data_IF_346521191887
#
_entry.id   IF_346521191887
#
_cell.length_a   1.000
_cell.length_b   1.000
_cell.length_c   1.000
_cell.angle_alpha   90.00
_cell.angle_beta   90.00
_cell.angle_gamma   90.00
#
_symmetry.space_group_name_H-M   'P 1'
#
loop_
_entity.id
_entity.type
_entity.pdbx_description
1 polymer ?
#
# COMPACT_ATOMS: atom_id res chain seq x y z
N UNK A 1 -12.40 -10.29 20.20
CA UNK A 1 -13.47 -10.40 18.69
C UNK A 1 -13.39 -12.30 18.25
N UNK A 2 -14.88 -11.94 17.94
CA UNK A 2 -14.93 -13.53 17.36
C UNK A 2 -14.55 -13.85 16.33
N UNK A 3 -14.48 -14.89 15.33
CA UNK A 3 -13.98 -15.26 13.97
C UNK A 3 -15.15 -14.46 13.19
N UNK A 4 -16.41 -14.23 13.16
CA UNK A 4 -17.27 -13.91 13.17
C UNK A 4 -17.02 -12.25 12.55
N UNK A 5 -16.71 -11.41 13.42
CA UNK A 5 -16.53 -9.98 13.76
C UNK A 5 -14.96 -9.63 12.62
N UNK A 6 -14.21 -11.02 13.12
CA UNK A 6 -13.51 -11.09 11.55
C UNK A 6 -13.00 -10.57 10.71
N UNK A 7 -14.04 -11.97 10.32
CA UNK A 7 -14.23 -12.39 8.99
C UNK A 7 -15.01 -11.23 8.01
N UNK A 8 -16.16 -10.85 9.05
CA UNK A 8 -16.81 -9.50 8.45
C UNK A 8 -16.30 -8.27 8.13
N UNK A 9 -15.25 -8.01 8.82
CA UNK A 9 -14.20 -6.84 8.90
C UNK A 9 -13.31 -7.00 7.55
N UNK A 10 -12.97 -8.19 7.12
CA UNK A 10 -11.91 -8.78 6.09
C UNK A 10 -12.88 -8.78 4.83
N UNK A 11 -14.44 -8.65 4.73
CA UNK A 11 -15.55 -8.77 3.65
C UNK A 11 -15.51 -7.14 3.41
N UNK A 12 -15.83 -6.31 4.64
CA UNK A 12 -15.78 -4.94 4.74
C UNK A 12 -14.99 -4.47 3.81
N UNK A 13 -13.63 -4.41 4.16
CA UNK A 13 -12.16 -4.13 3.86
C UNK A 13 -12.12 -4.58 2.53
N UNK A 14 -12.54 -5.72 1.59
CA UNK A 14 -12.60 -6.67 0.26
C UNK A 14 -13.69 -5.49 -0.57
N UNK A 15 -14.71 -5.33 -0.01
CA UNK A 15 -15.68 -4.52 -0.96
C UNK A 15 -15.45 -2.84 -1.14
N UNK A 16 -14.85 -2.39 -0.02
CA UNK A 16 -14.26 -0.98 0.02
C UNK A 16 -12.71 -1.07 -0.94
N UNK A 17 -12.06 -2.14 -0.52
CA UNK A 17 -10.66 -2.43 -2.04
C UNK A 17 -11.96 -1.99 -3.60
N UNK A 18 -12.69 -2.96 -3.55
CA UNK A 18 -13.39 -2.86 -5.12
C UNK A 18 -14.32 -1.90 -5.14
N UNK A 19 -14.73 -0.60 -4.29
CA UNK A 19 -15.20 0.37 -4.71
C UNK A 19 -13.96 1.64 -4.73
N UNK A 20 -12.86 1.18 -3.97
CA UNK A 20 -11.83 1.91 -4.78
C UNK A 20 -11.18 1.74 -6.10
N UNK A 21 -11.27 0.89 -6.43
CA UNK A 21 -10.75 0.45 -7.92
C UNK A 21 -12.04 1.27 -8.72
N UNK A 22 -13.30 0.46 -8.15
CA UNK A 22 -14.22 1.51 -9.46
C UNK A 22 -14.24 2.85 -9.37
N UNK A 23 -13.93 3.31 -8.25
CA UNK A 23 -13.89 4.91 -7.94
C UNK A 23 -12.85 5.53 -8.90
N UNK A 24 -11.27 4.95 -9.15
CA UNK A 24 -9.99 4.82 -9.54
C UNK A 24 -10.82 4.94 -11.35
N UNK A 25 -11.37 4.01 -11.71
CA UNK A 25 -11.52 3.91 -13.06
C UNK A 25 -12.81 4.81 -13.38
N UNK A 26 -13.49 5.25 -12.57
CA UNK A 26 -14.55 6.20 -13.16
C UNK A 26 -14.30 7.38 -12.68
N UNK A 27 -13.35 8.34 -12.11
CA UNK A 27 -12.68 9.80 -11.81
C UNK A 27 -11.15 9.72 -11.92
N UNK A 28 -10.33 8.82 -12.50
CA UNK A 28 -9.35 8.94 -12.60
C UNK A 28 -8.93 10.32 -13.92
N UNK A 29 -9.57 10.01 -15.11
CA UNK A 29 -9.54 10.98 -15.97
C UNK A 29 -10.10 12.42 -15.42
N UNK A 30 -10.89 12.35 -14.69
CA UNK A 30 -11.81 13.53 -14.41
C UNK A 30 -10.31 14.41 -13.17
N UNK A 31 -10.17 13.44 -12.34
CA UNK A 31 -8.97 14.16 -11.51
C UNK A 31 -7.54 14.11 -12.18
N UNK A 32 -7.04 13.90 -13.47
CA UNK A 32 -6.10 13.98 -14.32
C UNK A 32 -6.25 15.29 -14.63
N UNK A 33 -7.36 15.46 -15.29
CA UNK A 33 -8.01 17.07 -16.03
C UNK A 33 -8.22 18.11 -15.01
N UNK A 34 -7.83 17.36 -13.85
CA UNK A 34 -7.56 18.92 -12.26
C UNK A 34 -6.35 18.68 -11.85
N UNK A 35 -5.27 18.33 -12.59
CA UNK A 35 -3.71 18.49 -12.57
C UNK A 35 -3.78 17.50 -11.42
N UNK A 36 -4.33 16.41 -10.88
CA UNK A 36 -4.18 15.23 -10.01
C UNK A 36 -3.93 13.82 -10.66
N UNK A 37 -2.99 13.65 -11.70
CA UNK A 37 -2.49 13.06 -11.82
C UNK A 37 -2.29 11.59 -11.37
N UNK A 38 -2.17 10.23 -12.35
CA UNK A 38 -1.96 8.81 -11.42
C UNK A 38 -0.82 9.27 -9.84
N UNK A 39 0.54 9.67 -10.02
CA UNK A 39 1.03 9.83 -9.36
C UNK A 39 0.52 10.31 -8.13
N UNK A 40 0.21 11.22 -8.01
CA UNK A 40 -0.96 12.03 -6.74
C UNK A 40 -1.70 11.28 -6.87
N UNK A 41 -2.71 10.34 -7.14
CA UNK A 41 -3.40 9.73 -6.50
C UNK A 41 -2.87 8.44 -6.12
N UNK A 42 -1.76 7.93 -6.43
CA UNK A 42 -0.56 6.89 -6.00
C UNK A 42 -0.63 7.16 -4.49
N UNK A 43 0.25 8.50 -4.28
CA UNK A 43 0.96 9.01 -3.41
C UNK A 43 -0.42 9.19 -2.49
N UNK A 44 -1.39 9.70 -3.01
CA UNK A 44 -2.69 9.93 -1.50
C UNK A 44 -3.33 8.83 -1.05
N UNK A 45 -3.38 7.65 -1.88
CA UNK A 45 -3.55 6.02 -1.51
C UNK A 45 -2.57 5.63 -0.59
N UNK A 46 -1.26 5.80 -0.85
CA UNK A 46 -0.28 5.81 0.17
C UNK A 46 0.05 6.22 1.41
N UNK A 47 -0.32 7.61 1.24
CA UNK A 47 -0.60 8.17 2.68
C UNK A 47 -1.96 7.78 3.68
N UNK A 48 -3.36 7.91 2.65
CA UNK A 48 -4.46 7.14 3.38
C UNK A 48 -3.97 5.91 4.23
N UNK A 49 -3.35 4.85 3.42
CA UNK A 49 -2.66 3.26 3.94
C UNK A 49 -1.80 3.53 5.49
N UNK A 50 -0.51 4.70 4.95
CA UNK A 50 0.16 4.99 6.11
C UNK A 50 -0.60 5.40 7.01
N UNK A 51 -1.68 6.35 7.30
CA UNK A 51 -2.49 6.76 7.90
C UNK A 51 -3.60 6.16 8.86
N UNK A 52 -4.05 4.86 8.31
CA UNK A 52 -4.74 3.38 9.04
C UNK A 52 -3.77 3.10 9.35
N UNK A 53 -2.72 2.66 9.34
CA UNK A 53 -1.86 1.66 9.77
C UNK A 53 -1.26 2.36 11.05
N UNK A 54 -0.71 3.38 11.23
CA UNK A 54 -0.64 4.06 11.99
C UNK A 54 -1.82 4.24 13.03
N UNK A 55 -3.03 4.57 12.71
CA UNK A 55 -4.38 4.28 13.77
C UNK A 55 -4.32 2.86 14.25
N UNK A 56 -4.17 1.77 13.34
CA UNK A 56 -4.32 0.69 14.02
C UNK A 56 -3.36 0.15 14.96
N UNK A 57 -2.10 0.35 14.54
CA UNK A 57 -0.99 0.14 15.30
C UNK A 57 -1.00 1.11 16.72
N UNK A 58 -1.52 2.35 16.84
CA UNK A 58 -1.70 2.81 18.04
C UNK A 58 -2.93 2.90 18.65
N UNK A 59 -3.77 1.87 18.28
CA UNK A 59 -5.06 1.11 18.89
C UNK A 59 -6.43 2.21 19.13
N UNK A 60 -5.89 2.98 17.69
CA UNK A 60 -7.16 4.61 18.10
C UNK A 60 -8.58 3.61 17.76
N UNK A 61 -9.79 4.07 18.77
CA UNK A 61 -10.38 3.91 18.36
C UNK A 61 -11.20 3.50 17.22
N UNK A 62 -12.64 2.37 16.83
CA UNK A 62 -12.81 2.19 15.72
C UNK A 62 -12.17 1.40 14.92
N UNK A 63 -10.77 0.51 15.17
CA UNK A 63 -10.20 -0.60 14.60
C UNK A 63 -10.89 -1.05 13.34
N UNK A 64 -12.34 -1.90 13.09
CA UNK A 64 -12.77 -2.01 12.11
C UNK A 64 -12.61 -0.81 10.83
N UNK A 65 -13.07 0.22 11.42
CA UNK A 65 -13.10 1.56 10.51
C UNK A 65 -11.63 1.74 9.65
N UNK A 66 -10.92 1.48 10.36
CA UNK A 66 -9.09 1.86 9.61
C UNK A 66 -9.08 0.57 9.31
N UNK A 67 -9.91 -0.36 9.39
CA UNK A 67 -9.24 -1.29 8.15
C UNK A 67 -9.78 -1.54 6.94
N UNK A 68 -11.25 -0.45 6.82
CA UNK A 68 -11.88 0.03 6.24
C UNK A 68 -10.92 0.57 5.25
N UNK A 69 -10.72 1.77 6.09
CA UNK A 69 -9.65 2.63 5.14
C UNK A 69 -8.39 2.14 4.33
N UNK A 70 -7.96 1.48 5.05
CA UNK A 70 -6.77 0.40 4.75
C UNK A 70 -7.04 0.02 3.09
N UNK A 71 -8.18 -1.17 3.36
CA UNK A 71 -8.28 -1.56 2.09
C UNK A 71 -8.87 -0.65 1.32
N UNK A 72 -9.30 0.62 1.41
CA UNK A 72 -10.00 1.23 0.02
C UNK A 72 -7.95 2.11 -0.71
N UNK A 73 -7.50 2.51 0.45
CA UNK A 73 -6.22 3.08 -0.12
C UNK A 73 -5.45 2.21 -0.40
N UNK A 74 -5.71 0.85 -0.28
CA UNK A 74 -5.04 -0.33 -1.11
C UNK A 74 -4.96 -0.41 -2.70
N UNK A 75 -6.14 0.54 -2.96
CA UNK A 75 -6.62 0.05 -4.22
C UNK A 75 -6.05 1.03 -5.09
N UNK A 76 -5.23 2.45 -4.89
CA UNK A 76 -4.51 3.13 -5.59
C UNK A 76 -3.28 2.27 -6.15
N UNK A 77 -2.85 1.18 -5.61
CA UNK A 77 -1.48 0.69 -5.60
C UNK A 77 -1.64 0.23 -7.15
N UNK A 78 -2.92 -0.35 -8.14
CA UNK A 78 -2.94 -0.18 -9.15
C UNK A 78 -2.10 0.97 -9.89
N UNK A 79 -2.01 1.46 -9.86
CA UNK A 79 -1.15 2.81 -9.71
C UNK A 79 0.37 2.89 -10.15
N UNK A 80 0.40 2.02 -9.59
CA UNK A 80 1.90 1.67 -9.80
C UNK A 80 2.40 1.53 -10.66
N UNK A 81 1.70 0.25 -11.65
CA UNK A 81 2.02 -0.07 -12.79
C UNK A 81 2.36 1.72 -13.73
N UNK A 82 1.39 2.00 -13.72
CA UNK A 82 1.45 3.56 -14.45
C UNK A 82 2.34 4.42 -14.57
N UNK A 83 2.43 4.31 -12.70
CA UNK A 83 3.47 5.55 -12.24
C UNK A 83 4.70 5.07 -12.97
N UNK A 84 5.21 3.54 -12.76
CA UNK A 84 6.21 2.43 -13.62
C UNK A 84 6.72 2.94 -14.64
N UNK A 85 5.68 2.89 -15.74
CA UNK A 85 5.62 2.61 -16.95
C UNK A 85 5.95 4.47 -17.44
N UNK A 86 5.81 5.17 -17.13
CA UNK A 86 5.69 6.53 -17.14
C UNK A 86 7.30 6.96 -17.30
N UNK A 87 8.15 6.17 -17.03
CA UNK A 87 9.42 6.30 -16.78
C UNK A 87 10.16 4.92 -17.82
N UNK A 88 9.43 4.61 -18.55
CA UNK A 88 10.19 3.63 -19.05
C UNK A 88 9.52 3.36 -20.97
N UNK A 89 10.44 3.74 -21.76
CA UNK A 89 10.02 3.26 -23.43
C UNK A 89 8.68 2.21 -23.29
N UNK A 90 7.51 2.65 -24.35
CA UNK A 90 6.64 1.81 -24.50
C UNK A 90 6.96 0.32 -24.86
N UNK A 91 7.76 0.32 -25.45
CA UNK A 91 8.49 -1.19 -25.88
C UNK A 91 8.74 -1.92 -24.78
N UNK A 92 9.48 -1.31 -23.45
CA UNK A 92 9.54 -2.19 -22.18
C UNK A 92 8.47 -2.33 -21.63
N UNK A 93 7.26 -1.79 -21.72
CA UNK A 93 5.90 -1.94 -20.87
C UNK A 93 6.01 -3.58 -20.26
N UNK A 94 5.71 -4.23 -20.61
CA UNK A 94 5.40 -5.78 -20.84
C UNK A 94 6.54 -6.51 -19.92
N UNK A 95 7.74 -5.75 -20.12
CA UNK A 95 8.92 -6.36 -18.70
C UNK A 95 8.97 -5.50 -17.60
N UNK A 96 8.55 -4.26 -17.83
CA UNK A 96 8.60 -3.45 -16.47
C UNK A 96 7.05 -3.83 -15.56
N UNK A 97 5.76 -4.32 -16.40
CA UNK A 97 4.89 -4.77 -15.24
C UNK A 97 5.59 -6.26 -15.16
N UNK A 98 5.81 -7.20 -15.80
CA UNK A 98 5.88 -8.17 -15.04
C UNK A 98 7.07 -8.34 -14.18
N UNK A 99 8.26 -7.39 -14.12
CA UNK A 99 9.08 -6.67 -12.84
C UNK A 99 8.02 -6.68 -11.46
N UNK A 100 7.16 -5.56 -11.67
CA UNK A 100 6.34 -5.02 -10.67
C UNK A 100 5.72 -6.16 -10.00
N UNK A 101 4.65 -6.88 -10.88
CA UNK A 101 3.92 -8.09 -10.41
C UNK A 101 4.41 -8.89 -9.68
N UNK A 102 5.98 -9.77 -10.00
CA UNK A 102 6.91 -10.73 -9.11
C UNK A 102 6.99 -9.87 -8.60
N UNK A 103 7.58 -8.58 -8.28
CA UNK A 103 7.84 -7.58 -7.06
C UNK A 103 6.72 -7.74 -5.71
N UNK A 104 5.70 -7.55 -6.57
CA UNK A 104 4.35 -7.50 -5.33
C UNK A 104 4.00 -8.59 -5.04
N UNK A 105 3.99 -9.78 -5.50
CA UNK A 105 3.84 -11.41 -5.07
C UNK A 105 5.37 -11.88 -4.32
N UNK A 106 6.41 -11.30 -4.42
CA UNK A 106 7.16 -11.73 -3.74
C UNK A 106 7.30 -10.98 -2.40
N UNK A 107 7.13 -9.73 -2.50
CA UNK A 107 6.98 -8.70 -1.24
C UNK A 107 5.71 -9.39 -0.52
N UNK A 108 4.75 -9.17 -0.98
CA UNK A 108 3.60 -9.82 -0.09
C UNK A 108 3.64 -10.93 0.26
N UNK A 109 4.45 -12.18 -0.18
CA UNK A 109 4.70 -13.43 0.37
C UNK A 109 5.42 -13.15 1.57
N UNK A 110 6.45 -12.61 1.37
CA UNK A 110 7.58 -12.25 2.41
C UNK A 110 6.64 -11.09 3.62
N UNK A 111 6.13 -10.49 3.17
CA UNK A 111 5.17 -9.76 4.54
C UNK A 111 4.52 -10.53 5.29
N UNK A 112 3.50 -11.39 4.56
CA UNK A 112 2.65 -12.41 5.09
C UNK A 112 3.38 -13.34 6.17
N UNK A 113 4.66 -14.20 5.56
CA UNK A 113 5.27 -15.02 6.07
C UNK A 113 6.18 -14.08 7.30
N UNK A 114 6.71 -13.10 7.02
CA UNK A 114 7.41 -12.42 7.91
C UNK A 114 6.82 -12.23 9.08
N UNK A 115 5.51 -11.18 8.69
CA UNK A 115 4.55 -10.46 10.04
C UNK A 115 4.62 -11.52 11.30
N UNK A 116 4.23 -13.16 10.43
CA UNK A 116 4.21 -14.19 11.58
C UNK A 116 5.58 -14.52 12.41
N UNK A 117 6.61 -14.57 11.68
CA UNK A 117 7.83 -15.12 12.48
C UNK A 117 8.19 -14.12 13.39
N UNK A 118 8.40 -12.79 12.81
CA UNK A 118 8.68 -11.57 13.50
C UNK A 118 7.89 -11.88 14.61
N UNK A 119 6.66 -11.77 14.89
CA UNK A 119 5.59 -11.78 15.80
C UNK A 119 5.88 -12.88 17.00
N UNK A 120 6.07 -14.08 16.39
CA UNK A 120 6.45 -15.11 17.62
C UNK A 120 8.01 -15.09 17.83
N UNK A 121 8.63 -14.37 17.07
CA UNK A 121 9.94 -14.07 17.83
C UNK A 121 10.37 -12.69 18.63
N UNK A 122 9.44 -11.99 18.86
CA UNK A 122 9.23 -10.76 19.65
C UNK A 122 8.21 -11.37 20.74
N UNK A 123 7.43 -12.30 20.65
CA UNK A 123 6.60 -12.79 21.50
C UNK A 123 7.45 -13.65 22.75
N UNK A 124 8.21 -14.81 22.45
CA UNK A 124 9.67 -15.32 22.87
C UNK A 124 10.45 -14.39 23.62
N UNK A 125 10.81 -13.21 22.71
CA UNK A 125 11.77 -12.95 23.42
C UNK A 125 11.77 -12.20 24.88
N UNK A 126 10.29 -11.48 24.57
CA UNK A 126 10.18 -10.33 25.27
C UNK A 126 8.78 -11.18 26.54
N UNK A 127 8.36 -12.23 26.48
CA UNK A 127 7.44 -12.90 26.91
C UNK A 127 5.58 -12.51 26.85
N UNK A 128 5.51 -11.43 25.64
CA UNK A 128 4.53 -10.74 25.47
C UNK A 128 3.32 -11.99 24.86
N UNK A 129 1.91 -11.31 25.17
CA UNK A 129 0.53 -11.84 24.54
C UNK A 129 1.02 -11.90 23.35
N UNK A 130 -0.31 -12.75 22.28
CA UNK A 130 -0.22 -12.83 20.91
C UNK A 130 -0.67 -11.49 20.40
N UNK A 131 -1.22 -10.64 20.92
CA UNK A 131 -2.00 -9.66 20.25
C UNK A 131 -0.93 -8.52 20.09
N UNK A 132 0.16 -8.58 21.32
CA UNK A 132 1.54 -7.64 21.25
C UNK A 132 2.40 -8.27 20.34
N UNK A 133 2.97 -9.63 20.61
CA UNK A 133 3.72 -10.02 19.42
C UNK A 133 3.44 -9.45 18.00
N UNK A 134 2.18 -9.87 17.46
CA UNK A 134 1.35 -8.77 16.18
C UNK A 134 1.55 -7.83 16.39
N UNK A 135 1.57 -6.73 16.96
CA UNK A 135 1.10 -5.34 17.28
C UNK A 135 2.62 -4.64 16.82
N UNK A 136 3.94 -5.49 17.71
CA UNK A 136 5.09 -5.05 17.11
C UNK A 136 5.28 -5.69 16.01
N UNK A 137 5.26 -6.95 15.18
CA UNK A 137 5.46 -6.95 13.94
C UNK A 137 4.96 -5.96 13.29
N UNK A 138 3.80 -5.25 13.18
CA UNK A 138 2.76 -4.18 12.94
C UNK A 138 3.84 -2.75 12.90
N UNK A 139 3.73 -2.75 14.05
CA UNK A 139 5.09 -1.44 13.62
C UNK A 139 6.37 -1.46 13.07
N UNK A 140 6.76 -2.64 12.84
CA UNK A 140 8.11 -2.98 12.11
C UNK A 140 7.65 -2.81 10.33
N UNK A 141 6.49 -3.48 10.20
CA UNK A 141 5.86 -2.99 8.73
C UNK A 141 5.29 -1.31 8.86
N UNK A 142 4.89 -0.65 9.81
CA UNK A 142 4.69 0.60 9.61
C UNK A 142 6.27 1.39 9.34
N UNK A 143 7.29 0.62 10.06
CA UNK A 143 8.58 1.78 10.03
C UNK A 143 9.16 1.38 8.57
N UNK A 144 9.16 0.55 8.14
CA UNK A 144 9.57 -0.01 6.71
C UNK A 144 8.81 0.92 5.82
N UNK A 145 7.67 0.67 5.49
CA UNK A 145 6.46 0.98 4.92
C UNK A 145 6.77 2.87 5.23
N UNK A 146 7.12 3.40 6.00
CA UNK A 146 7.18 4.86 6.42
C UNK A 146 8.43 5.00 5.82
N UNK A 147 9.72 4.48 5.66
CA UNK A 147 11.04 4.56 5.07
C UNK A 147 10.66 4.64 3.63
N UNK A 148 10.20 3.67 3.16
CA UNK A 148 9.82 3.20 1.82
C UNK A 148 9.11 4.57 1.53
N UNK A 149 8.32 4.94 1.74
CA UNK A 149 7.52 6.16 1.17
C UNK A 149 8.17 7.57 1.13
N UNK A 150 9.29 7.51 2.26
CA UNK A 150 9.88 9.07 2.51
C UNK A 150 10.77 8.82 1.35
N UNK A 151 11.86 7.70 1.04
CA UNK A 151 12.93 7.47 0.15
C UNK A 151 11.92 8.07 -1.41
N UNK A 152 10.40 7.31 -1.51
CA UNK A 152 9.35 7.35 -2.91
C UNK A 152 9.73 9.46 -3.02
N UNK A 153 9.00 9.91 -1.39
CA UNK A 153 9.06 11.42 -1.78
C UNK A 153 10.63 12.11 -2.29
N UNK A 154 11.76 11.45 -1.50
CA UNK A 154 12.90 12.23 -1.71
C UNK A 154 13.31 12.23 -3.14
N UNK A 155 12.68 11.09 -3.63
CA UNK A 155 13.42 10.56 -5.34
C UNK A 155 11.88 11.52 -6.17
N UNK A 156 11.10 12.05 -5.48
CA UNK A 156 10.53 12.52 -6.18
C UNK A 156 10.19 13.40 -7.52
N UNK A 157 11.21 14.60 -7.24
CA UNK A 157 11.67 15.33 -8.57
C UNK A 157 12.36 14.59 -9.76
N UNK A 158 13.18 13.90 -9.05
CA UNK A 158 13.82 12.65 -10.61
C UNK A 158 13.19 11.90 -11.02
N UNK A 159 11.96 11.57 -10.56
CA UNK A 159 11.11 10.39 -11.34
C UNK A 159 9.65 11.05 -11.96
N UNK A 160 9.44 12.82 -11.77
CA UNK A 160 8.93 13.60 -12.17
C UNK A 160 9.49 14.36 -13.66
N UNK A 161 10.60 14.25 -14.15
CA UNK A 161 11.10 14.92 -14.95
C UNK A 161 11.31 13.66 -15.62
N UNK A 162 10.17 14.43 -17.48
CA UNK A 162 10.49 13.43 -18.81
C UNK A 162 11.89 12.50 -19.27
N UNK A 163 11.51 11.50 -19.23
CA UNK A 163 12.27 10.72 -20.11
C UNK A 163 13.19 11.84 -21.10
N UNK A 164 14.37 11.82 -21.03
CA UNK A 164 15.58 12.90 -22.22
C UNK A 164 14.87 12.23 -23.59
N UNK A 165 14.62 11.20 -23.87
CA UNK A 165 14.55 10.24 -25.32
C UNK A 165 13.39 10.89 -25.80
N UNK A 166 12.26 11.73 -25.27
CA UNK A 166 11.23 12.39 -25.98
C UNK A 166 11.31 13.42 -26.61
N UNK A 167 12.77 13.96 -26.70
CA UNK A 167 13.00 15.02 -27.40
C UNK A 167 13.89 14.83 -29.00
N UNK A 168 13.78 13.38 -29.10
CA UNK A 168 14.38 13.08 -30.82
C UNK A 168 13.43 13.04 -31.60
#
# INVERSE_FOLDING_TARGET
RTRAEAAGVLLAMGVLTLAGYLGLGLFATRLAARGFGPRHMYLAGWALNLAALVAIVLRIPGAPLWWCVYGFGAAANILAFTVLNEGFPSALAGRSNTAVNLTMFAGSFAAQWGIGVLADALRAAMALSTADGLRGAFVTVLVMVAAAFAWFLAGWKRYAAPPAVARA
#
